data_IF_168173191216
#
_entry.id   IF_168173191216
#
_cell.length_a   1.000
_cell.length_b   1.000
_cell.length_c   1.000
_cell.angle_alpha   90.00
_cell.angle_beta   90.00
_cell.angle_gamma   90.00
#
_symmetry.space_group_name_H-M   'P 1'
#
loop_
_entity.id
_entity.type
_entity.pdbx_description
1 polymer ?
#
# COMPACT_ATOMS: atom_id res chain seq x y z
N UNK A 1 -56.77 -0.93 -48.09
CA UNK A 1 -55.22 -1.04 -47.86
C UNK A 1 -55.27 0.37 -47.28
N UNK A 2 -55.21 -0.15 -46.05
CA UNK A 2 -54.42 1.64 -44.73
C UNK A 2 -53.30 0.59 -44.25
N UNK A 3 -52.46 1.71 -44.52
CA UNK A 3 -51.12 1.12 -43.16
C UNK A 3 -51.37 2.01 -41.94
N UNK A 4 -51.15 0.82 -41.44
CA UNK A 4 -51.35 1.25 -39.47
C UNK A 4 -50.21 2.37 -39.32
N UNK A 5 -50.22 2.76 -38.02
CA UNK A 5 -49.93 3.82 -37.25
C UNK A 5 -48.83 2.97 -36.18
N UNK A 6 -47.32 3.54 -36.34
CA UNK A 6 -46.56 3.27 -35.25
C UNK A 6 -46.78 4.31 -34.54
N UNK A 7 -47.00 4.58 -33.24
CA UNK A 7 -46.34 4.70 -31.96
C UNK A 7 -45.33 4.22 -31.56
N UNK A 8 -44.26 5.20 -31.46
CA UNK A 8 -43.05 5.32 -30.64
C UNK A 8 -42.80 5.44 -29.58
N UNK A 9 -42.66 4.22 -28.93
CA UNK A 9 -41.86 4.16 -27.32
C UNK A 9 -40.91 4.85 -26.72
N UNK A 10 -41.09 6.16 -26.50
CA UNK A 10 -40.41 6.55 -25.90
C UNK A 10 -40.68 7.86 -24.70
N UNK A 11 -41.09 6.77 -23.94
CA UNK A 11 -41.12 7.11 -22.24
C UNK A 11 -40.50 6.29 -20.70
N UNK A 12 -39.50 5.18 -21.44
CA UNK A 12 -39.05 4.72 -20.37
C UNK A 12 -37.94 4.61 -19.77
N UNK A 13 -37.30 5.38 -20.87
CA UNK A 13 -35.58 5.27 -20.64
C UNK A 13 -35.03 6.39 -19.21
N UNK A 14 -35.84 7.21 -18.57
CA UNK A 14 -35.18 8.32 -17.66
C UNK A 14 -35.67 7.66 -16.06
N UNK A 15 -35.98 6.91 -16.21
CA UNK A 15 -36.92 6.68 -14.42
C UNK A 15 -35.84 5.13 -14.03
N UNK A 16 -34.94 4.84 -15.07
CA UNK A 16 -33.82 3.68 -14.62
C UNK A 16 -32.19 4.62 -14.35
N UNK A 17 -32.00 6.15 -14.40
CA UNK A 17 -30.65 6.50 -14.22
C UNK A 17 -30.63 6.93 -12.60
N UNK A 18 -31.90 6.95 -12.39
CA UNK A 18 -31.85 7.90 -10.67
C UNK A 18 -31.67 6.19 -9.51
N UNK A 19 -31.39 4.95 -10.21
CA UNK A 19 -31.28 4.25 -9.09
C UNK A 19 -30.22 3.64 -9.26
N UNK A 20 -28.49 4.20 -9.51
CA UNK A 20 -27.35 3.93 -9.40
C UNK A 20 -26.82 4.43 -8.38
N UNK A 21 -27.55 5.43 -7.72
CA UNK A 21 -26.90 6.23 -6.48
C UNK A 21 -27.74 6.12 -5.18
N UNK A 22 -27.49 4.65 -4.92
CA UNK A 22 -27.62 4.31 -3.02
C UNK A 22 -26.12 5.07 -2.37
N UNK A 23 -26.62 5.91 -1.43
CA UNK A 23 -25.66 6.31 -0.65
C UNK A 23 -25.65 4.69 0.37
N UNK A 24 -24.06 4.36 0.47
CA UNK A 24 -23.20 3.74 1.13
C UNK A 24 -24.51 3.46 2.53
N UNK A 25 -25.14 2.84 2.94
CA UNK A 25 -25.66 2.68 4.08
C UNK A 25 -24.98 3.34 5.25
N UNK A 26 -25.51 4.20 6.21
CA UNK A 26 -24.49 4.87 7.28
C UNK A 26 -24.44 3.83 7.86
N UNK A 27 -23.30 4.07 8.73
CA UNK A 27 -22.74 2.79 9.83
C UNK A 27 -24.01 2.81 10.65
N UNK A 28 -24.27 1.76 11.39
CA UNK A 28 -25.01 1.59 12.17
C UNK A 28 -24.70 2.70 13.60
N UNK A 29 -25.05 3.07 14.08
CA UNK A 29 -24.60 4.31 15.34
C UNK A 29 -24.35 3.36 16.63
N UNK A 30 -22.56 3.43 16.92
CA UNK A 30 -22.02 3.12 17.77
C UNK A 30 -20.90 1.41 17.22
N UNK A 31 -21.42 1.12 15.82
CA UNK A 31 -20.53 0.57 14.97
C UNK A 31 -18.82 0.92 15.01
N UNK A 32 -18.18 0.85 15.03
CA UNK A 32 -16.82 0.82 15.33
C UNK A 32 -16.16 0.36 13.48
N UNK A 33 -15.65 1.46 12.63
CA UNK A 33 -14.97 1.24 11.13
C UNK A 33 -13.36 1.96 11.28
N UNK A 34 -12.99 1.49 10.14
CA UNK A 34 -11.70 1.86 9.84
C UNK A 34 -11.52 3.36 9.81
N UNK A 35 -11.13 4.30 10.15
CA UNK A 35 -11.02 5.55 10.00
C UNK A 35 -9.25 5.78 9.66
N UNK A 36 -9.20 6.55 8.73
CA UNK A 36 -7.37 7.35 8.69
C UNK A 36 -7.66 9.06 9.15
N UNK A 37 -6.85 9.06 10.29
CA UNK A 37 -6.34 10.46 10.82
C UNK A 37 -5.04 11.23 10.01
N UNK A 38 -5.55 12.13 9.47
CA UNK A 38 -4.62 13.10 8.48
C UNK A 38 -4.04 14.64 9.25
N UNK A 39 -3.19 14.36 9.83
CA UNK A 39 -2.28 15.49 10.23
C UNK A 39 -1.21 16.37 10.02
N UNK A 40 -1.21 16.35 8.51
CA UNK A 40 -0.15 17.27 7.49
C UNK A 40 1.33 16.15 7.73
N UNK A 41 2.37 16.97 7.69
CA UNK A 41 3.68 16.49 7.69
C UNK A 41 4.06 16.55 9.01
N UNK A 42 5.01 15.94 9.52
CA UNK A 42 6.21 16.03 10.70
C UNK A 42 7.03 17.04 10.52
N UNK A 43 6.69 18.11 11.85
CA UNK A 43 7.99 18.87 11.92
C UNK A 43 9.22 18.33 11.53
N UNK A 44 9.90 16.96 12.01
CA UNK A 44 11.16 16.60 11.85
C UNK A 44 10.75 15.92 10.50
N UNK A 45 9.84 15.87 9.36
CA UNK A 45 10.25 14.72 8.29
C UNK A 45 11.55 14.81 7.62
N UNK A 46 12.16 16.51 7.50
CA UNK A 46 12.79 16.98 6.98
C UNK A 46 14.69 16.27 7.48
N UNK A 47 14.31 16.07 9.22
CA UNK A 47 15.46 16.11 9.43
C UNK A 47 15.68 14.23 9.37
N UNK A 48 14.84 13.67 9.66
CA UNK A 48 14.83 11.73 9.83
C UNK A 48 15.57 11.37 8.48
N UNK A 49 16.71 11.84 7.77
CA UNK A 49 17.96 11.16 6.95
C UNK A 49 18.88 11.20 7.74
N UNK A 50 19.21 12.33 8.32
CA UNK A 50 20.80 12.89 9.17
C UNK A 50 20.42 11.57 10.55
N UNK A 51 19.33 11.50 10.94
CA UNK A 51 19.25 10.20 12.46
C UNK A 51 19.69 9.45 12.53
N UNK A 52 20.34 9.22 13.94
CA UNK A 52 20.95 7.34 13.97
C UNK A 52 20.10 6.85 14.68
N UNK A 53 19.87 5.52 14.76
CA UNK A 53 18.82 4.78 14.81
C UNK A 53 18.08 4.62 16.08
N UNK A 54 19.20 5.48 16.65
CA UNK A 54 18.44 5.24 18.34
C UNK A 54 17.97 7.00 18.32
N UNK A 55 18.24 7.67 17.59
CA UNK A 55 17.18 9.15 17.74
C UNK A 55 16.08 8.95 16.99
N UNK A 56 16.18 8.09 15.86
CA UNK A 56 14.73 7.90 14.99
C UNK A 56 13.64 7.12 15.95
N UNK A 57 14.30 6.17 16.60
CA UNK A 57 13.09 5.30 17.41
C UNK A 57 12.86 6.50 18.51
N UNK A 58 13.50 7.14 18.80
CA UNK A 58 12.94 8.23 19.96
C UNK A 58 12.13 9.03 19.64
N UNK A 59 11.91 9.83 18.17
CA UNK A 59 11.51 10.58 17.72
C UNK A 59 10.30 10.00 17.04
N UNK A 60 9.58 8.59 16.63
CA UNK A 60 9.26 7.94 16.28
C UNK A 60 7.89 7.32 17.04
N UNK A 61 8.40 7.24 18.30
CA UNK A 61 7.82 6.89 19.86
C UNK A 61 7.07 8.19 20.31
N UNK A 62 8.18 9.39 20.18
CA UNK A 62 7.25 10.87 20.52
C UNK A 62 6.27 11.15 19.51
N UNK A 63 6.41 10.82 18.38
CA UNK A 63 5.48 11.08 17.52
C UNK A 63 3.91 9.88 17.82
N UNK A 64 4.05 8.59 18.16
CA UNK A 64 3.08 7.68 17.93
C UNK A 64 2.44 7.87 19.46
N UNK A 65 3.48 8.82 20.61
CA UNK A 65 2.62 9.27 21.78
C UNK A 65 1.75 10.14 21.62
N UNK A 66 2.13 11.36 20.59
CA UNK A 66 1.35 12.37 20.55
C UNK A 66 0.24 11.81 19.98
N UNK A 67 -0.14 10.86 19.00
CA UNK A 67 -1.44 10.37 18.41
C UNK A 67 -2.10 10.09 19.42
N UNK A 68 -1.55 8.91 20.62
CA UNK A 68 -2.73 8.97 21.27
C UNK A 68 -2.80 9.93 22.16
N UNK A 69 -2.27 10.45 22.61
CA UNK A 69 -2.73 12.16 23.35
C UNK A 69 -4.10 13.03 22.69
N UNK A 70 -3.55 12.90 21.46
CA UNK A 70 -4.86 13.49 20.54
C UNK A 70 -6.11 12.82 20.14
N UNK A 71 -6.08 11.19 20.35
CA UNK A 71 -6.89 10.41 20.34
C UNK A 71 -7.90 10.26 21.62
N UNK A 72 -7.08 10.57 22.79
CA UNK A 72 -7.21 10.38 23.95
C UNK A 72 -8.34 11.67 24.41
N UNK A 73 -8.40 12.98 23.64
CA UNK A 73 -9.14 14.11 23.88
C UNK A 73 -10.78 14.06 23.50
N UNK A 74 -10.73 12.92 22.71
CA UNK A 74 -11.99 12.15 21.72
C UNK A 74 -12.55 10.93 22.71
N UNK A 75 -11.90 9.79 23.30
CA UNK A 75 -12.29 8.73 23.60
C UNK A 75 -12.07 8.74 25.54
N UNK A 76 -11.79 10.02 25.37
CA UNK A 76 -11.51 10.09 27.50
C UNK A 76 -10.28 9.34 28.06
N UNK A 77 -9.48 8.62 27.64
CA UNK A 77 -9.00 7.86 28.22
C UNK A 77 -7.53 7.61 26.98
N UNK A 78 -5.75 7.49 27.15
CA UNK A 78 -4.86 6.94 26.31
C UNK A 78 -4.47 5.66 26.09
N UNK A 79 -5.53 4.79 27.24
CA UNK A 79 -5.12 3.22 26.78
C UNK A 79 -6.41 3.03 25.93
N UNK A 80 -7.62 3.19 25.62
CA UNK A 80 -8.18 3.43 24.33
C UNK A 80 -7.79 3.44 23.39
N UNK A 81 -7.30 4.90 23.74
CA UNK A 81 -6.67 5.76 22.17
C UNK A 81 -5.28 4.53 21.51
N UNK A 82 -4.89 4.24 22.35
CA UNK A 82 -3.70 3.18 22.28
C UNK A 82 -4.72 1.55 21.59
N UNK A 83 -5.30 1.38 22.26
CA UNK A 83 -6.41 -0.05 21.28
C UNK A 83 -6.97 0.46 20.08
N UNK A 84 -7.69 1.88 20.11
CA UNK A 84 -8.19 1.61 18.90
C UNK A 84 -7.29 1.82 17.52
N UNK A 85 -5.92 2.70 17.89
CA UNK A 85 -4.93 3.05 16.86
C UNK A 85 -4.02 1.28 16.47
N UNK A 86 -4.44 1.02 15.24
CA UNK A 86 -3.64 0.19 14.41
C UNK A 86 -2.55 0.15 13.85
N UNK A 87 -2.60 1.58 13.13
CA UNK A 87 -0.84 2.20 13.17
C UNK A 87 -1.10 3.33 13.17
N UNK A 88 0.31 3.94 13.45
CA UNK A 88 0.66 4.91 13.53
C UNK A 88 1.65 5.75 12.54
N UNK A 89 1.46 6.51 11.82
CA UNK A 89 2.30 7.06 11.10
C UNK A 89 3.67 8.16 11.58
N UNK A 90 4.19 8.47 11.85
CA UNK A 90 5.59 8.67 12.41
C UNK A 90 6.95 9.26 11.43
N UNK A 91 6.83 8.94 10.36
CA UNK A 91 7.94 9.76 9.69
C UNK A 91 7.11 10.75 9.09
N UNK A 92 7.25 10.42 7.37
CA UNK A 92 6.77 12.15 6.19
C UNK A 92 5.60 12.42 6.65
N UNK A 93 4.80 11.37 6.84
CA UNK A 93 3.36 11.58 7.08
C UNK A 93 3.10 11.34 8.50
N UNK A 94 2.09 12.65 8.69
CA UNK A 94 1.97 12.34 10.14
C UNK A 94 -0.30 12.49 10.07
N UNK A 95 -0.12 11.15 11.12
CA UNK A 95 -1.32 10.51 11.10
C UNK A 95 -1.19 9.39 11.66
N UNK A 96 -3.05 8.93 12.12
CA UNK A 96 -2.82 7.44 12.41
C UNK A 96 -4.26 6.75 11.84
N UNK A 97 -4.21 5.29 12.10
CA UNK A 97 -5.35 4.76 11.80
C UNK A 97 -6.01 3.89 12.82
N UNK A 98 -7.63 4.22 12.97
CA UNK A 98 -7.99 3.79 14.26
C UNK A 98 -9.30 3.39 13.76
N UNK A 99 -9.93 2.24 14.75
CA UNK A 99 -11.20 1.76 15.25
C UNK A 99 -12.20 2.90 15.60
N UNK A 100 -12.93 3.80 15.16
CA UNK A 100 -13.97 4.35 15.78
C UNK A 100 -15.30 4.59 14.81
N UNK A 101 -16.54 4.65 16.22
CA UNK A 101 -17.71 5.05 15.73
C UNK A 101 -17.87 6.47 14.59
N UNK A 102 -18.92 6.64 14.23
CA UNK A 102 -19.06 8.33 13.54
C UNK A 102 -19.27 8.98 14.14
N UNK A 103 -19.31 9.20 15.42
CA UNK A 103 -19.12 10.11 16.46
C UNK A 103 -18.08 10.21 16.64
N UNK A 104 -17.10 9.85 17.28
CA UNK A 104 -15.96 9.73 17.62
C UNK A 104 -15.31 10.32 16.00
N UNK A 105 -15.18 9.85 14.86
CA UNK A 105 -14.75 10.32 13.74
C UNK A 105 -15.40 11.75 13.49
N UNK A 106 -16.40 11.88 13.73
CA UNK A 106 -16.80 12.96 13.38
C UNK A 106 -16.15 14.48 14.45
N UNK A 107 -15.83 13.78 15.82
CA UNK A 107 -15.70 14.91 17.18
C UNK A 107 -13.95 14.76 16.57
N UNK A 108 -13.58 13.70 16.54
CA UNK A 108 -11.89 14.00 15.70
C UNK A 108 -11.69 14.74 15.16
N UNK A 109 -12.44 14.85 14.09
CA UNK A 109 -12.37 15.80 12.36
C UNK A 109 -12.84 17.50 12.68
N UNK A 110 -13.10 17.61 13.97
CA UNK A 110 -13.30 19.25 14.54
C UNK A 110 -12.06 19.64 15.31
N UNK A 111 -11.09 18.93 15.55
CA UNK A 111 -9.47 19.34 16.17
C UNK A 111 -8.91 20.55 15.19
N UNK A 112 -8.50 21.21 15.27
CA UNK A 112 -7.51 22.37 14.64
C UNK A 112 -6.23 21.82 14.28
N UNK A 113 -5.73 20.69 14.95
CA UNK A 113 -4.63 20.14 14.39
C UNK A 113 -4.98 18.84 13.16
N UNK A 114 -6.31 18.25 13.21
CA UNK A 114 -6.85 17.32 12.15
C UNK A 114 -7.25 17.95 11.08
N UNK A 115 -6.15 17.66 9.90
CA UNK A 115 -6.27 18.30 8.62
C UNK A 115 -7.55 17.38 7.49
N UNK A 116 -7.43 16.26 8.11
CA UNK A 116 -8.97 15.22 7.44
C UNK A 116 -8.93 13.84 8.24
N UNK A 117 -10.27 13.55 8.13
CA UNK A 117 -10.68 12.36 8.87
C UNK A 117 -11.05 11.13 7.33
N UNK A 118 -11.06 10.05 6.76
CA UNK A 118 -11.62 9.52 6.24
C UNK A 118 -12.02 8.11 6.38
N UNK A 119 -12.87 7.24 5.81
CA UNK A 119 -13.13 6.10 6.25
C UNK A 119 -12.09 5.23 5.49
N UNK A 120 -11.32 4.44 5.89
CA UNK A 120 -10.33 3.23 5.28
C UNK A 120 -11.06 2.80 4.32
N UNK A 121 -10.10 2.17 2.73
CA UNK A 121 -11.18 1.55 2.07
C UNK A 121 -10.22 0.34 1.45
N UNK A 122 -10.56 -0.75 1.27
CA UNK A 122 -10.21 -1.88 0.27
C UNK A 122 -10.21 -1.27 -0.99
N UNK A 123 -8.84 -1.34 -1.61
CA UNK A 123 -9.17 -1.12 -2.82
C UNK A 123 -8.51 -2.39 -3.32
N UNK A 124 -9.44 -2.64 -5.05
CA UNK A 124 -8.88 -3.86 -5.52
C UNK A 124 -8.01 -3.78 -6.26
N UNK A 125 -7.02 -5.16 -6.83
CA UNK A 125 -5.74 -4.88 -7.55
C UNK A 125 -6.50 -4.79 -9.04
N UNK A 126 -5.49 -4.56 -9.76
CA UNK A 126 -5.83 -3.83 -10.85
C UNK A 126 -4.26 -3.71 -11.71
N UNK A 127 -4.59 -4.76 -13.09
CA UNK A 127 -3.32 -4.96 -14.42
C UNK A 127 -4.14 -4.79 -15.34
N UNK A 128 -4.15 -3.51 -15.82
CA UNK A 128 -4.50 -3.40 -17.53
C UNK A 128 -2.89 -3.66 -18.49
N UNK A 129 -2.48 -4.62 -18.86
CA UNK A 129 -1.77 -5.52 -20.30
C UNK A 129 -0.22 -4.60 -19.99
N UNK A 130 0.50 -5.52 -20.43
CA UNK A 130 2.05 -6.08 -20.43
C UNK A 130 2.65 -5.72 -21.87
N UNK A 131 4.08 -5.94 -21.53
CA UNK A 131 5.39 -4.64 -22.23
C UNK A 131 5.28 -5.03 -23.71
N UNK A 132 4.56 -5.81 -24.07
CA UNK A 132 4.82 -5.31 -25.88
C UNK A 132 3.77 -4.01 -26.29
N UNK A 133 3.52 -3.37 -25.70
CA UNK A 133 2.98 -2.16 -25.60
C UNK A 133 4.16 -1.22 -25.94
N UNK A 134 5.04 -0.66 -25.15
CA UNK A 134 5.87 -0.16 -25.22
C UNK A 134 7.45 -0.22 -26.22
N UNK A 135 7.08 -1.21 -26.90
CA UNK A 135 8.30 -1.49 -27.91
C UNK A 135 9.97 -1.45 -27.25
N UNK A 136 9.88 -1.58 -26.12
CA UNK A 136 11.18 -1.56 -25.64
C UNK A 136 12.13 -2.40 -25.63
N UNK A 137 11.68 -3.78 -25.98
CA UNK A 137 12.46 -5.09 -26.87
C UNK A 137 12.30 -5.59 -28.25
N UNK A 138 13.74 -6.34 -28.61
CA UNK A 138 13.57 -7.05 -29.61
C UNK A 138 12.84 -8.36 -30.24
N UNK A 139 12.73 -8.63 -30.95
CA UNK A 139 12.62 -10.13 -30.65
C UNK A 139 13.66 -10.90 -30.74
N UNK A 140 13.38 -11.59 -29.46
CA UNK A 140 14.16 -12.37 -28.65
C UNK A 140 13.97 -11.95 -27.28
N UNK A 141 13.50 -10.81 -26.81
CA UNK A 141 13.36 -10.09 -25.67
C UNK A 141 14.72 -9.25 -25.18
N UNK A 142 15.83 -9.10 -26.00
CA UNK A 142 17.02 -7.93 -26.19
C UNK A 142 16.56 -6.78 -26.48
N UNK A 143 16.89 -5.89 -24.58
CA UNK A 143 16.69 -4.82 -25.18
C UNK A 143 16.99 -3.92 -26.42
N UNK A 144 16.33 -2.84 -27.05
CA UNK A 144 16.94 -2.42 -27.82
C UNK A 144 17.20 -1.20 -27.99
N UNK A 145 19.00 -0.78 -27.58
CA UNK A 145 19.19 0.73 -27.94
C UNK A 145 20.07 0.79 -26.70
N UNK A 146 20.76 2.23 -26.53
CA UNK A 146 22.45 2.38 -25.80
C UNK A 146 21.82 3.30 -25.09
N UNK A 147 19.88 3.55 -24.17
CA UNK A 147 19.69 4.00 -23.18
C UNK A 147 19.66 3.13 -22.10
N UNK A 148 19.73 1.89 -22.04
CA UNK A 148 19.95 0.84 -21.18
C UNK A 148 21.05 0.95 -20.38
N UNK A 149 22.30 0.63 -21.43
CA UNK A 149 23.28 0.98 -21.22
C UNK A 149 24.00 2.45 -20.09
N UNK A 150 23.35 3.45 -20.98
CA UNK A 150 23.59 4.83 -20.35
C UNK A 150 22.58 5.18 -18.99
N UNK A 151 21.60 4.43 -18.72
CA UNK A 151 21.03 4.21 -17.78
C UNK A 151 21.74 3.24 -16.31
N UNK A 152 22.66 2.59 -16.80
CA UNK A 152 23.51 1.37 -15.94
C UNK A 152 22.47 0.73 -15.84
N UNK A 153 21.25 -0.01 -16.72
CA UNK A 153 19.90 -0.75 -16.09
C UNK A 153 19.34 -0.51 -15.21
N UNK A 154 19.30 0.79 -14.32
CA UNK A 154 18.77 0.97 -13.00
C UNK A 154 20.02 1.16 -11.51
N UNK A 155 21.35 0.89 -12.01
CA UNK A 155 21.72 0.54 -11.03
C UNK A 155 21.70 1.73 -9.86
N UNK A 156 21.31 2.08 -8.73
CA UNK A 156 21.21 2.78 -7.47
C UNK A 156 19.66 3.27 -7.28
N UNK A 157 18.58 2.65 -7.94
CA UNK A 157 17.21 3.19 -7.97
C UNK A 157 16.96 2.05 -7.36
N UNK A 158 15.54 2.03 -6.62
CA UNK A 158 15.00 1.27 -5.75
C UNK A 158 13.46 1.76 -6.21
N UNK A 159 12.50 0.40 -6.57
CA UNK A 159 11.42 0.29 -6.81
C UNK A 159 10.34 -0.26 -5.43
N UNK A 160 9.60 0.81 -5.05
CA UNK A 160 8.45 0.04 -4.02
C UNK A 160 7.33 -0.74 -5.00
N UNK A 161 7.10 -1.66 -4.82
CA UNK A 161 5.77 -2.12 -5.29
C UNK A 161 5.03 -2.25 -3.90
N UNK A 162 3.25 -2.22 -4.04
CA UNK A 162 2.17 -2.14 -3.18
C UNK A 162 1.89 -3.28 -3.64
N UNK A 163 1.39 -4.67 -3.55
CA UNK A 163 0.38 -5.16 -4.06
C UNK A 163 0.44 -6.84 -2.97
N UNK A 164 0.76 -7.49 -3.61
CA UNK A 164 0.10 -9.23 -2.57
C UNK A 164 1.09 -9.65 -1.74
N UNK A 165 2.30 -9.05 -2.32
CA UNK A 165 4.15 -9.85 -1.78
C UNK A 165 4.79 -10.25 -2.50
N UNK A 166 5.69 -10.74 -2.54
CA UNK A 166 6.78 -11.73 -3.29
C UNK A 166 6.95 -12.85 -2.96
N UNK A 167 6.98 -13.74 -3.79
CA UNK A 167 7.93 -15.17 -3.73
C UNK A 167 8.98 -14.98 -4.04
N UNK A 168 10.14 -15.26 -2.81
CA UNK A 168 11.54 -14.47 -2.79
C UNK A 168 12.76 -15.37 -3.46
N UNK A 169 11.94 -17.05 -3.81
CA UNK A 169 12.68 -18.15 -4.49
C UNK A 169 12.79 -18.04 -5.91
N UNK A 170 12.07 -16.74 -6.56
CA UNK A 170 11.72 -17.32 -8.06
C UNK A 170 13.12 -16.87 -8.54
N UNK A 171 13.59 -16.94 -9.84
CA UNK A 171 14.72 -16.74 -10.14
C UNK A 171 14.64 -15.24 -10.93
N UNK A 172 13.15 -14.97 -10.94
CA UNK A 172 13.34 -13.21 -11.12
C UNK A 172 14.07 -12.52 -9.81
N UNK A 173 14.02 -13.37 -8.92
CA UNK A 173 14.68 -12.34 -7.66
C UNK A 173 16.01 -13.32 -7.17
N UNK A 174 16.56 -13.80 -7.55
CA UNK A 174 18.50 -13.75 -7.66
C UNK A 174 19.21 -12.64 -8.02
N UNK A 175 20.62 -12.67 -6.83
CA UNK A 175 21.02 -11.70 -6.36
C UNK A 175 22.31 -11.56 -7.38
N UNK A 176 22.22 -12.96 -8.91
CA UNK A 176 23.73 -13.11 -8.93
C UNK A 176 24.33 -12.10 -9.49
N UNK A 177 25.52 -11.40 -9.50
CA UNK A 177 26.18 -10.83 -10.08
C UNK A 177 25.89 -9.26 -10.18
N UNK A 178 25.06 -9.45 -8.51
CA UNK A 178 24.89 -7.30 -7.75
C UNK A 178 25.98 -7.34 -7.14
N UNK A 179 25.84 -5.75 -6.64
CA UNK A 179 26.69 -5.12 -6.45
C UNK A 179 25.89 -5.62 -4.51
N UNK A 180 26.35 -4.80 -3.55
CA UNK A 180 25.70 -4.14 -2.59
C UNK A 180 24.75 -3.13 -2.37
N UNK A 181 23.74 -3.67 -1.40
CA UNK A 181 22.77 -2.90 -0.97
C UNK A 181 23.21 -1.25 -0.96
N UNK A 182 22.15 -0.04 -1.74
CA UNK A 182 22.83 0.57 -1.52
C UNK A 182 22.74 1.44 -0.56
N UNK A 183 23.92 2.03 -0.12
CA UNK A 183 24.24 2.51 1.48
C UNK A 183 22.96 3.40 1.87
N UNK A 184 22.48 4.15 1.30
CA UNK A 184 21.27 5.28 0.99
C UNK A 184 20.16 4.61 1.82
N UNK A 185 19.84 2.96 1.68
CA UNK A 185 18.94 2.39 1.70
C UNK A 185 18.48 2.02 2.99
N UNK A 186 17.76 2.46 3.70
CA UNK A 186 16.88 2.19 5.30
C UNK A 186 15.96 1.42 5.49
N UNK A 187 15.33 0.52 4.57
CA UNK A 187 14.08 -0.28 4.44
C UNK A 187 14.63 -1.59 5.27
N UNK A 188 13.43 -2.18 5.68
CA UNK A 188 14.00 -3.90 6.49
C UNK A 188 13.65 -5.13 5.63
N UNK A 189 13.46 -6.07 5.93
CA UNK A 189 13.23 -6.93 5.60
C UNK A 189 12.23 -7.40 7.09
N UNK A 190 11.24 -7.18 6.58
CA UNK A 190 10.13 -7.92 7.72
C UNK A 190 10.38 -10.17 7.28
N UNK A 191 10.52 -10.73 8.13
CA UNK A 191 9.74 -12.06 7.62
C UNK A 191 8.59 -12.35 7.78
N UNK A 192 8.35 -11.60 9.00
CA UNK A 192 6.85 -12.05 9.85
C UNK A 192 6.64 -13.81 10.27
N UNK A 193 5.76 -14.46 9.88
CA UNK A 193 5.75 -15.51 10.27
C UNK A 193 6.33 -16.41 9.47
N UNK A 194 6.98 -16.11 8.40
CA UNK A 194 7.41 -17.13 7.87
C UNK A 194 9.22 -17.06 7.70
N UNK A 195 9.67 -18.16 8.52
CA UNK A 195 10.88 -18.06 9.14
C UNK A 195 11.76 -18.75 7.75
N UNK A 196 11.23 -18.65 6.69
CA UNK A 196 11.89 -18.63 5.34
C UNK A 196 12.04 -17.32 4.58
N UNK A 197 11.49 -16.68 4.88
CA UNK A 197 10.94 -15.34 4.19
C UNK A 197 12.84 -14.51 4.43
N UNK A 198 13.44 -14.40 3.42
CA UNK A 198 14.57 -13.42 3.26
C UNK A 198 14.53 -13.10 2.45
N UNK A 199 15.34 -11.26 3.17
CA UNK A 199 15.91 -10.88 1.40
C UNK A 199 17.36 -10.84 1.03
N UNK A 200 17.36 -10.24 -0.35
CA UNK A 200 18.91 -10.27 -0.85
C UNK A 200 19.35 -9.29 -1.16
N UNK A 201 20.46 -9.16 -1.99
CA UNK A 201 20.95 -8.20 -2.87
C UNK A 201 20.22 -7.69 -3.67
N UNK A 202 19.18 -8.25 -3.65
CA UNK A 202 17.83 -8.00 -5.06
C UNK A 202 16.45 -7.33 -4.31
N UNK A 203 16.12 -8.72 -4.11
CA UNK A 203 14.80 -8.32 -2.92
C UNK A 203 15.35 -7.26 -1.17
N UNK A 204 15.80 -6.22 -1.60
CA UNK A 204 16.79 -5.16 -0.34
C UNK A 204 15.42 -4.86 0.69
N UNK A 205 14.27 -5.46 0.47
CA UNK A 205 13.18 -5.13 1.59
C UNK A 205 11.80 -5.89 1.61
N UNK A 206 11.08 -5.92 2.56
CA UNK A 206 10.57 -6.14 2.43
C UNK A 206 8.90 -6.11 3.56
N UNK A 207 7.82 -5.68 3.66
CA UNK A 207 7.27 -5.13 4.88
C UNK A 207 5.86 -5.61 3.82
N UNK A 208 4.64 -5.97 4.80
CA UNK A 208 3.56 -6.55 5.18
C UNK A 208 2.69 -6.01 6.20
N UNK A 209 1.18 -5.62 5.27
CA UNK A 209 0.14 -4.30 6.05
C UNK A 209 -0.65 -4.68 6.38
N UNK A 210 -1.23 -5.74 6.76
CA UNK A 210 -2.42 -6.05 6.97
C UNK A 210 -3.47 -5.59 8.21
N UNK A 211 -3.13 -5.26 8.93
CA UNK A 211 -3.90 -4.58 10.16
C UNK A 211 -5.15 -3.99 9.99
N UNK A 212 -4.76 -2.78 8.89
CA UNK A 212 -5.92 -2.90 8.21
C UNK A 212 -7.35 -3.26 7.43
N UNK A 213 -6.80 -4.29 6.74
CA UNK A 213 -7.88 -5.88 6.71
C UNK A 213 -8.72 -6.12 7.79
N UNK A 214 -7.74 -6.54 8.90
CA UNK A 214 -8.56 -7.32 9.98
C UNK A 214 -9.10 -6.43 10.80
N UNK A 215 -9.38 -4.74 10.74
CA UNK A 215 -9.96 -3.57 11.03
C UNK A 215 -11.83 -3.32 10.43
N UNK A 216 -11.51 -4.04 8.92
CA UNK A 216 -12.89 -3.90 8.35
C UNK A 216 -13.54 -5.12 8.25
N UNK A 217 -12.77 -6.64 9.24
CA UNK A 217 -13.25 -8.05 9.48
C UNK A 217 -12.81 -8.84 8.57
N UNK A 218 -11.86 -8.74 7.85
CA UNK A 218 -10.93 -9.86 7.00
C UNK A 218 -10.24 -10.51 8.10
N UNK A 219 -10.65 -11.96 8.03
CA UNK A 219 -9.50 -12.91 8.72
C UNK A 219 -7.90 -12.70 9.05
N UNK A 220 -7.40 -12.06 9.56
CA UNK A 220 -6.01 -11.61 8.85
C UNK A 220 -4.91 -12.70 10.18
N UNK A 221 -5.71 -13.75 11.01
CA UNK A 221 -4.87 -14.53 11.90
C UNK A 221 -4.36 -15.50 11.14
N UNK A 222 -4.52 -16.19 9.89
CA UNK A 222 -3.79 -16.81 9.21
C UNK A 222 -2.38 -16.79 9.19
N UNK A 223 -1.50 -17.51 9.08
CA UNK A 223 -0.01 -17.28 9.15
C UNK A 223 0.73 -16.63 7.82
N UNK A 224 -0.10 -17.14 6.39
CA UNK A 224 -0.20 -16.25 5.16
C UNK A 224 -0.32 -15.01 5.18
N UNK A 225 -1.12 -14.32 6.17
CA UNK A 225 -1.29 -12.76 5.80
C UNK A 225 -0.65 -11.85 6.70
N UNK A 226 0.34 -12.80 7.57
CA UNK A 226 1.25 -12.36 8.79
C UNK A 226 2.81 -12.21 8.40
N UNK A 227 3.40 -12.54 6.80
CA UNK A 227 4.68 -12.68 5.99
C UNK A 227 4.07 -11.48 4.57
N UNK A 228 5.37 -11.36 3.95
CA UNK A 228 5.25 -10.12 3.16
C UNK A 228 5.20 -11.75 1.89
N UNK A 229 5.22 -12.58 2.32
CA UNK A 229 5.15 -13.53 1.09
C UNK A 229 4.02 -13.68 0.35
N UNK A 230 4.50 -13.86 -0.76
CA UNK A 230 3.13 -13.67 -1.78
C UNK A 230 2.70 -15.08 -2.17
N UNK A 231 1.33 -15.45 -1.71
CA UNK A 231 0.49 -16.61 -1.89
C UNK A 231 -0.99 -16.63 -2.86
N UNK A 232 -0.70 -15.41 -3.55
CA UNK A 232 -1.46 -15.14 -4.80
C UNK A 232 -0.99 -15.07 -6.63
N UNK A 233 0.33 -14.32 -6.62
CA UNK A 233 0.96 -14.34 -7.32
C UNK A 233 1.30 -12.97 -8.24
N UNK A 234 0.01 -12.15 -7.95
CA UNK A 234 0.22 -11.05 -8.55
C UNK A 234 1.35 -9.88 -8.09
N UNK A 235 1.42 -10.27 -6.80
CA UNK A 235 2.69 -9.51 -6.41
C UNK A 235 3.97 -9.81 -7.06
N UNK A 236 4.26 -11.18 -6.97
CA UNK A 236 5.29 -11.76 -8.04
C UNK A 236 4.98 -11.47 -9.53
N UNK A 237 4.23 -11.41 -9.90
CA UNK A 237 4.21 -10.72 -11.33
C UNK A 237 4.52 -9.27 -12.09
N UNK A 238 3.49 -8.51 -10.79
CA UNK A 238 3.68 -6.96 -11.14
C UNK A 238 5.26 -6.65 -11.27
N UNK A 239 6.20 -7.50 -9.96
CA UNK A 239 7.17 -6.91 -9.61
C UNK A 239 8.03 -7.64 -10.31
N UNK A 240 8.24 -8.55 -11.00
CA UNK A 240 8.94 -9.82 -11.76
C UNK A 240 9.11 -8.75 -13.64
N UNK A 241 8.01 -8.23 -13.45
CA UNK A 241 7.41 -7.26 -14.42
C UNK A 241 8.62 -5.98 -14.33
N UNK A 242 8.45 -5.39 -13.26
CA UNK A 242 8.99 -4.13 -13.27
C UNK A 242 10.31 -4.17 -13.06
N UNK A 243 11.15 -5.60 -12.39
CA UNK A 243 12.29 -5.82 -12.02
C UNK A 243 13.18 -6.75 -11.84
N UNK A 244 12.10 -7.89 -12.54
CA UNK A 244 12.71 -9.46 -12.43
C UNK A 244 14.22 -9.71 -13.21
N UNK A 245 15.51 -10.13 -12.61
CA UNK A 245 16.34 -10.70 -13.21
C UNK A 245 16.76 -11.08 -14.70
N UNK A 246 17.67 -10.95 -15.02
CA UNK A 246 17.96 -11.56 -16.52
C UNK A 246 17.83 -12.71 -16.28
N UNK A 247 16.69 -13.36 -16.95
CA UNK A 247 16.81 -14.86 -17.33
C UNK A 247 17.45 -15.16 -18.47
N UNK A 248 18.03 -15.66 -19.38
CA UNK A 248 17.88 -15.99 -20.57
C UNK A 248 16.84 -15.99 -21.14
N UNK A 249 16.43 -14.66 -21.55
CA UNK A 249 15.08 -14.70 -22.03
C UNK A 249 13.91 -13.48 -21.58
N UNK A 250 14.52 -12.96 -20.68
CA UNK A 250 13.63 -11.40 -20.28
C UNK A 250 14.82 -10.61 -19.42
N UNK A 251 14.87 -9.62 -18.83
CA UNK A 251 15.76 -8.44 -18.34
C UNK A 251 15.06 -7.48 -16.99
N UNK A 252 15.49 -7.39 -16.12
CA UNK A 252 15.78 -5.95 -15.39
C UNK A 252 16.19 -6.61 -14.04
N UNK A 253 17.16 -5.31 -13.49
CA UNK A 253 17.14 -5.93 -11.81
C UNK A 253 16.38 -4.40 -10.85
N UNK A 254 15.43 -4.91 -9.83
CA UNK A 254 15.18 -3.85 -9.02
C UNK A 254 13.90 -4.94 -7.87
N UNK A 255 13.96 -4.42 -6.36
CA UNK A 255 12.83 -4.30 -5.41
C UNK A 255 12.85 -3.83 -3.72
N UNK A 256 11.48 -3.14 -3.67
CA UNK A 256 11.13 -3.33 -2.45
C UNK A 256 9.41 -4.48 -2.49
N UNK A 257 9.30 -4.87 -1.71
CA UNK A 257 7.85 -5.29 -1.66
C UNK A 257 6.81 -5.17 -0.27
N UNK A 258 5.64 -4.25 -0.48
CA UNK A 258 4.69 -3.66 0.83
C UNK A 258 3.73 -4.45 0.03
N UNK A 259 3.40 -5.42 1.02
CA UNK A 259 2.02 -6.61 0.79
C UNK A 259 0.97 -5.71 1.51
N UNK A 260 -0.17 -5.26 0.66
CA UNK A 260 -1.55 -4.95 0.71
C UNK A 260 -2.59 -5.93 0.16
N UNK A 261 -2.97 -6.87 0.65
CA UNK A 261 -4.70 -7.25 1.26
C UNK A 261 -5.58 -6.28 -0.04
#
# INVERSE_FOLDING_TARGET
MRPMASFGAAACFVLCALLLVQPAPAAAAGEKQSYVVYLGEHAHASQLHDLAAVDLAAVEGKAADSHYDLLATVLGDKEKAREAIFYSYTKHINGFAANLDAEQAAQIARLPEVVSVFRNRGYQLHTTRSWQFLGIAGPGGVPRGASWRKAKFGEGVVIGNIDTGVWPESESFRDHGLGPVPKHWKGTCEKGQDDNFHCNAKLIGARYFNKGYGSEGLDTKAPEFNTPRDNEGHGTHTLSTAGGSAVPGASVVLVIVISGR
#
